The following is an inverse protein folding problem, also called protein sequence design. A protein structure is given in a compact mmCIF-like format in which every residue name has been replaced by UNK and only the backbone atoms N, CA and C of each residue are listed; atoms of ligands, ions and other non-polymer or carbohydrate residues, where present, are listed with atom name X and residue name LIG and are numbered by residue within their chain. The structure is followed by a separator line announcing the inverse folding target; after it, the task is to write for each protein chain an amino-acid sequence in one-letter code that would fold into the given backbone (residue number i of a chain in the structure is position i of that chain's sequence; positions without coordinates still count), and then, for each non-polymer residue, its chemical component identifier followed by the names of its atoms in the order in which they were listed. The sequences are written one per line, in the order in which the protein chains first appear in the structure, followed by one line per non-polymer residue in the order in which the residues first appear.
data_IF_724067616154
#
_entry.id   IF_724067616154
#
_cell.length_a   1.000
_cell.length_b   1.000
_cell.length_c   1.000
_cell.angle_alpha   90.00
_cell.angle_beta   90.00
_cell.angle_gamma   90.00
#
_symmetry.space_group_name_H-M   'P 1'
#
loop_
_entity.id
_entity.type
_entity.pdbx_description
1 polymer ?
#
# COMPACT_ATOMS: atom_id res chain seq x y z
N UNK A 1 -5.70 -13.86 15.93
CA UNK A 1 -5.22 -13.74 14.67
C UNK A 1 -3.94 -14.44 14.41
N UNK A 2 -3.45 -14.71 13.20
CA UNK A 2 -2.18 -15.25 12.99
C UNK A 2 -1.19 -14.71 12.13
N UNK A 3 -0.38 -14.11 12.12
CA UNK A 3 0.18 -13.14 10.98
C UNK A 3 1.37 -13.90 10.47
N UNK A 4 1.65 -13.66 9.22
CA UNK A 4 2.92 -14.31 8.10
C UNK A 4 2.97 -15.74 8.02
N UNK A 5 1.48 -16.38 8.17
CA UNK A 5 1.10 -17.88 8.28
C UNK A 5 1.44 -18.66 6.70
N UNK A 6 1.66 -17.79 5.57
CA UNK A 6 1.90 -18.21 4.62
C UNK A 6 3.77 -18.21 4.33
N UNK A 7 4.63 -17.56 4.88
CA UNK A 7 6.15 -17.46 4.96
C UNK A 7 6.51 -19.10 5.95
N UNK A 8 5.43 -18.90 7.37
CA UNK A 8 5.45 -20.13 8.27
C UNK A 8 5.41 -21.57 7.57
N UNK A 9 4.57 -21.43 6.84
CA UNK A 9 4.06 -22.60 5.91
C UNK A 9 5.10 -22.96 4.80
N UNK A 10 5.48 -22.11 3.94
CA UNK A 10 6.21 -21.65 2.43
C UNK A 10 6.92 -23.37 2.64
N UNK A 11 6.68 -24.40 1.48
CA UNK A 11 6.78 -25.40 0.97
C UNK A 11 6.62 -26.99 1.87
N UNK A 12 6.50 -26.66 3.58
CA UNK A 12 6.21 -27.78 4.42
C UNK A 12 4.49 -28.20 4.10
N UNK A 13 3.88 -28.60 3.68
CA UNK A 13 2.63 -29.87 3.67
C UNK A 13 2.57 -30.40 5.33
N UNK A 14 3.58 -31.08 6.24
CA UNK A 14 2.87 -30.84 7.34
C UNK A 14 2.88 -29.57 8.37
N UNK A 15 3.35 -28.26 8.06
CA UNK A 15 3.04 -27.53 8.98
C UNK A 15 1.41 -27.07 7.99
N UNK A 16 1.50 -27.14 6.67
CA UNK A 16 0.15 -27.06 5.99
C UNK A 16 -0.74 -28.10 6.71
N UNK A 17 -0.74 -29.04 6.83
CA UNK A 17 -1.57 -29.79 7.57
C UNK A 17 -2.08 -29.27 9.00
N UNK A 18 -1.04 -29.05 10.11
CA UNK A 18 -1.03 -28.65 11.52
C UNK A 18 -1.85 -27.20 10.96
N UNK A 19 -1.66 -26.47 10.40
CA UNK A 19 -3.05 -25.61 10.52
C UNK A 19 -4.22 -25.79 9.91
N UNK A 20 -4.76 -26.86 9.03
CA UNK A 20 -5.83 -27.31 8.57
C UNK A 20 -6.44 -27.91 10.05
N UNK A 21 -5.82 -28.49 10.66
CA UNK A 21 -5.95 -29.52 11.80
C UNK A 21 -6.98 -28.59 13.43
N UNK A 22 -5.65 -27.46 13.19
CA UNK A 22 -6.29 -26.57 14.01
C UNK A 22 -7.43 -25.65 13.58
N UNK A 23 -7.80 -25.15 11.89
CA UNK A 23 -8.64 -24.66 11.78
C UNK A 23 -10.16 -25.79 11.99
N UNK A 24 -9.96 -26.65 11.79
CA UNK A 24 -11.23 -27.90 12.26
C UNK A 24 -11.55 -28.23 13.37
N UNK A 25 -10.30 -27.78 14.21
CA UNK A 25 -10.56 -28.41 15.82
C UNK A 25 -10.94 -27.49 16.45
N UNK A 26 -10.93 -25.92 16.22
CA UNK A 26 -11.54 -25.34 16.67
C UNK A 26 -13.07 -24.88 15.82
N UNK A 27 -13.19 -24.93 14.78
CA UNK A 27 -14.73 -25.12 13.96
C UNK A 27 -15.72 -25.90 15.14
N UNK A 28 -15.21 -26.96 15.30
CA UNK A 28 -15.93 -28.03 16.02
C UNK A 28 -15.96 -27.76 17.17
N UNK A 29 -15.06 -27.50 18.17
CA UNK A 29 -14.88 -27.28 19.60
C UNK A 29 -15.69 -26.09 19.99
N UNK A 30 -15.38 -24.92 19.05
CA UNK A 30 -15.71 -23.51 19.26
C UNK A 30 -17.30 -23.28 19.19
N UNK A 31 -18.05 -24.19 18.08
CA UNK A 31 -19.30 -24.34 17.59
C UNK A 31 -19.66 -23.18 16.54
N UNK A 32 -18.70 -22.86 15.83
CA UNK A 32 -18.70 -21.68 14.80
C UNK A 32 -18.28 -20.31 15.45
N UNK A 33 -18.32 -19.98 16.79
CA UNK A 33 -18.01 -18.89 17.47
C UNK A 33 -16.50 -18.08 17.93
N UNK A 34 -15.52 -18.79 17.14
CA UNK A 34 -14.27 -18.27 16.70
C UNK A 34 -13.87 -17.99 15.24
N UNK A 35 -13.52 -16.97 15.23
CA UNK A 35 -12.96 -16.44 13.83
C UNK A 35 -11.36 -16.56 13.69
N UNK A 36 -11.14 -17.13 12.83
CA UNK A 36 -9.80 -17.67 12.41
C UNK A 36 -9.28 -16.23 11.21
N UNK A 37 -8.21 -15.40 11.78
CA UNK A 37 -7.55 -14.89 10.82
C UNK A 37 -5.93 -14.53 10.71
N UNK A 38 -5.89 -14.90 9.07
CA UNK A 38 -4.70 -15.03 8.87
C UNK A 38 -3.93 -14.23 7.78
N UNK A 39 -2.82 -13.99 7.84
CA UNK A 39 -2.45 -13.30 6.89
C UNK A 39 -1.08 -13.39 6.18
N UNK A 40 -0.80 -13.19 5.18
CA UNK A 40 0.04 -13.67 4.10
C UNK A 40 1.01 -12.74 3.27
N UNK A 41 1.86 -12.70 3.19
CA UNK A 41 2.68 -11.54 2.18
C UNK A 41 2.49 -11.81 0.76
N UNK A 42 2.26 -13.57 0.35
CA UNK A 42 2.39 -13.87 -0.89
C UNK A 42 0.92 -14.84 -1.13
N UNK A 43 0.42 -13.92 -2.52
CA UNK A 43 -0.60 -14.68 -2.96
C UNK A 43 -0.58 -16.40 -2.63
N UNK A 44 -1.60 -16.53 -1.48
CA UNK A 44 -1.28 -18.21 -1.13
C UNK A 44 -1.38 -19.29 -2.53
N UNK A 45 -2.09 -19.00 -3.55
CA UNK A 45 -1.04 -19.42 -4.74
C UNK A 45 -0.08 -19.50 -5.33
N UNK A 46 0.80 -18.67 -4.44
CA UNK A 46 2.10 -18.62 -5.12
C UNK A 46 3.12 -19.85 -3.94
N UNK A 47 2.73 -19.72 -2.85
CA UNK A 47 3.43 -20.33 -2.08
C UNK A 47 3.20 -21.72 -2.21
N UNK A 48 2.59 -22.52 -3.05
CA UNK A 48 1.50 -23.81 -2.80
C UNK A 48 2.25 -24.22 -4.35
N UNK A 49 3.01 -23.63 -4.80
CA UNK A 49 3.29 -24.08 -6.11
C UNK A 49 4.72 -24.63 -6.09
N UNK A 50 5.02 -25.45 -4.99
CA UNK A 50 5.52 -26.58 -4.56
C UNK A 50 5.21 -27.96 -3.76
N UNK A 51 4.00 -27.62 -4.12
CA UNK A 51 2.77 -28.89 -3.02
C UNK A 51 1.86 -29.18 -4.16
N UNK A 52 1.34 -30.50 -3.89
CA UNK A 52 0.45 -31.04 -4.75
C UNK A 52 -1.15 -30.64 -4.52
N UNK A 53 -1.57 -30.16 -5.47
CA UNK A 53 -2.98 -29.56 -6.08
C UNK A 53 -3.82 -29.54 -5.07
N UNK A 54 -4.25 -31.20 -4.81
CA UNK A 54 -5.30 -31.68 -4.13
C UNK A 54 -4.89 -31.19 -2.81
N UNK A 55 -3.72 -30.94 -1.95
CA UNK A 55 -3.23 -30.82 -0.58
C UNK A 55 -3.88 -29.24 -0.43
N UNK A 56 -3.43 -28.06 -1.27
CA UNK A 56 -3.85 -26.93 -1.56
C UNK A 56 -5.21 -26.87 -1.80
N UNK A 57 -6.20 -27.36 -2.20
CA UNK A 57 -7.42 -27.63 -2.25
C UNK A 57 -8.70 -27.56 -1.44
N UNK A 58 -7.65 -28.26 -0.26
CA UNK A 58 -8.11 -28.67 1.42
C UNK A 58 -8.03 -27.34 2.16
N UNK A 59 -7.20 -26.84 1.70
CA UNK A 59 -6.64 -25.06 2.88
C UNK A 59 -7.50 -23.98 2.01
N UNK A 60 -7.90 -23.85 0.77
CA UNK A 60 -8.75 -23.02 0.44
C UNK A 60 -10.10 -23.18 0.56
N UNK A 61 -10.25 -24.38 1.00
CA UNK A 61 -11.76 -24.79 1.11
C UNK A 61 -11.96 -24.30 2.69
N UNK A 62 -11.30 -24.32 3.89
CA UNK A 62 -11.45 -23.39 5.45
C UNK A 62 -11.45 -22.01 5.05
N UNK A 63 -10.66 -21.02 4.23
CA UNK A 63 -10.46 -19.55 4.16
C UNK A 63 -11.70 -18.89 2.88
N UNK A 64 -12.36 -19.28 3.31
CA UNK A 64 -13.50 -18.96 2.54
C UNK A 64 -13.40 -17.14 1.79
N UNK A 65 -13.39 -16.73 3.08
CA UNK A 65 -13.41 -15.27 2.93
C UNK A 65 -11.77 -14.92 2.60
N UNK A 66 -11.64 -14.23 1.60
CA UNK A 66 -10.21 -13.77 1.32
C UNK A 66 -10.54 -12.28 0.72
N UNK A 67 -9.43 -11.37 1.66
CA UNK A 67 -9.69 -10.03 1.37
C UNK A 67 -7.79 -9.81 0.38
N UNK A 68 -7.75 -9.42 -0.80
CA UNK A 68 -6.70 -8.98 -0.91
C UNK A 68 -6.53 -7.42 -1.38
N UNK A 69 -4.83 -7.21 -0.22
CA UNK A 69 -4.70 -5.44 -0.45
C UNK A 69 -4.22 -5.19 -1.53
N UNK A 70 -4.64 -4.63 -2.47
CA UNK A 70 -4.53 -3.97 -3.34
C UNK A 70 -3.07 -2.58 -3.41
N UNK A 71 -2.64 -2.33 -4.13
CA UNK A 71 -1.27 -1.39 -4.43
C UNK A 71 -2.18 -0.22 -4.05
N UNK A 72 -3.27 0.32 -4.72
CA UNK A 72 -4.28 1.23 -4.48
C UNK A 72 -4.46 2.02 -2.98
N UNK A 73 -4.18 0.67 -1.74
CA UNK A 73 -4.76 0.71 -0.82
C UNK A 73 -3.77 1.71 -0.22
N UNK A 74 -2.06 1.33 -0.62
CA UNK A 74 -0.51 1.91 -0.18
C UNK A 74 -1.07 3.98 -0.25
N UNK A 75 -1.88 4.59 -1.60
CA UNK A 75 -1.59 6.04 -1.65
C UNK A 75 -2.88 6.18 -0.20
N UNK A 76 -4.21 5.70 -0.32
CA UNK A 76 -4.93 5.94 0.96
C UNK A 76 -4.40 5.94 2.09
N UNK A 77 -3.47 4.73 2.40
CA UNK A 77 -3.24 4.55 4.25
C UNK A 77 -1.98 5.58 4.01
N UNK A 78 -0.94 6.10 2.61
CA UNK A 78 -0.27 7.70 2.93
C UNK A 78 -1.39 8.60 3.35
N UNK A 79 -2.17 8.86 2.94
CA UNK A 79 -3.27 10.10 2.42
C UNK A 79 -3.60 10.52 4.16
N UNK A 80 -4.49 9.15 4.42
CA UNK A 80 -4.79 8.77 5.74
C UNK A 80 -3.93 8.70 7.13
N UNK A 81 -2.50 8.66 7.17
CA UNK A 81 -1.97 8.15 7.84
C UNK A 81 -0.86 8.80 8.33
N UNK A 82 -0.28 9.19 7.30
CA UNK A 82 1.13 10.30 7.17
C UNK A 82 0.59 11.54 6.65
N UNK A 83 0.14 11.68 5.85
CA UNK A 83 -0.35 13.01 5.45
C UNK A 83 -2.30 13.40 6.09
N UNK A 84 -2.39 13.04 6.78
CA UNK A 84 -4.16 13.32 8.19
C UNK A 84 -3.51 14.92 8.11
N UNK A 85 -4.25 16.36 7.92
CA UNK A 85 -4.31 17.17 8.33
C UNK A 85 -5.36 17.55 9.51
N UNK A 86 -4.68 18.79 11.00
CA UNK A 86 -5.80 19.17 11.43
C UNK A 86 -7.00 19.77 10.90
N UNK A 87 -8.10 20.30 11.37
CA UNK A 87 -9.27 20.89 10.58
C UNK A 87 -8.68 21.88 10.25
N UNK A 88 -7.97 22.86 11.33
CA UNK A 88 -7.33 24.29 10.54
C UNK A 88 -6.68 24.44 9.80
N UNK A 89 -5.58 23.43 9.95
CA UNK A 89 -4.70 23.53 8.76
C UNK A 89 -5.00 22.90 7.19
N UNK A 90 -6.41 22.04 7.44
CA UNK A 90 -6.99 21.34 5.95
C UNK A 90 -7.92 22.38 5.45
N UNK A 91 -8.55 23.84 5.88
CA UNK A 91 -8.72 25.32 5.90
C UNK A 91 -8.28 25.68 4.65
N UNK A 92 -6.99 25.93 5.91
CA UNK A 92 -5.63 26.64 5.44
C UNK A 92 -5.43 26.48 3.96
N UNK A 93 -4.95 25.33 3.71
CA UNK A 93 -4.38 24.86 2.67
C UNK A 93 -5.61 24.71 1.81
N UNK A 94 -6.62 24.60 1.90
CA UNK A 94 -7.82 24.86 0.71
C UNK A 94 -7.82 26.29 0.55
N UNK A 95 -7.86 26.99 1.26
CA UNK A 95 -8.16 28.76 0.97
C UNK A 95 -6.76 28.89 0.31
N UNK A 96 -5.49 28.06 0.67
CA UNK A 96 -4.30 28.61 -0.42
C UNK A 96 -4.58 28.11 -1.68
N UNK A 97 -5.03 26.66 -2.13
CA UNK A 97 -5.35 26.19 -3.19
C UNK A 97 -6.13 27.10 -3.90
N UNK A 98 -7.14 27.61 -3.67
CA UNK A 98 -8.42 28.26 -4.30
C UNK A 98 -7.78 29.34 -4.57
N UNK A 99 -7.04 30.03 -3.94
CA UNK A 99 -6.30 31.51 -4.50
C UNK A 99 -5.19 31.53 -4.88
N UNK A 100 -4.43 30.71 -5.08
CA UNK A 100 -3.38 29.80 -5.95
C UNK A 100 -3.65 29.04 -7.30
N UNK A 101 -5.08 28.33 -7.44
CA UNK A 101 -5.01 27.41 -7.99
C UNK A 101 -4.20 27.59 -9.78
N UNK A 102 -4.45 29.11 -10.42
CA UNK A 102 -3.94 29.03 -11.84
C UNK A 102 -2.58 28.95 -11.45
N UNK A 103 -1.86 29.65 -10.63
CA UNK A 103 -0.08 29.22 -10.25
C UNK A 103 -0.12 28.21 -10.23
N UNK A 104 -0.28 27.63 -9.60
CA UNK A 104 0.00 26.33 -9.24
C UNK A 104 -0.27 25.08 -10.35
N UNK A 105 -1.20 25.51 -10.85
CA UNK A 105 -1.62 24.61 -12.58
C UNK A 105 -0.33 24.95 -13.26
N UNK A 106 -0.40 26.42 -13.45
CA UNK A 106 1.28 26.95 -14.43
C UNK A 106 2.28 26.71 -14.19
N UNK A 107 2.81 26.35 -12.69
CA UNK A 107 3.80 25.89 -12.23
C UNK A 107 4.13 23.92 -12.43
N UNK A 108 3.17 23.46 -12.80
CA UNK A 108 2.85 22.06 -12.52
C UNK A 108 2.77 21.78 -13.99
N UNK A 109 2.68 22.71 -14.77
CA UNK A 109 2.41 22.80 -16.49
C UNK A 109 3.48 21.39 -16.79
N UNK A 110 3.31 20.56 -17.67
CA UNK A 110 4.35 20.00 -18.41
C UNK A 110 3.93 19.52 -19.74
N UNK A 111 4.75 19.80 -20.77
CA UNK A 111 4.02 19.79 -21.93
C UNK A 111 4.18 18.16 -22.41
N UNK A 112 3.03 17.64 -23.14
CA UNK A 112 2.61 16.13 -23.44
C UNK A 112 1.47 15.79 -22.01
N UNK A 113 1.45 16.09 -21.20
CA UNK A 113 0.19 15.93 -20.12
C UNK A 113 -0.52 15.01 -20.14
N UNK A 114 -1.23 14.38 -20.87
CA UNK A 114 -1.92 13.49 -21.51
C UNK A 114 -2.11 12.40 -20.85
N UNK A 115 -1.11 12.07 -19.48
CA UNK A 115 -1.20 10.90 -18.69
C UNK A 115 -0.88 11.15 -17.50
N UNK A 116 -0.59 12.71 -17.19
CA UNK A 116 -0.23 12.94 -15.78
C UNK A 116 -1.11 13.79 -14.95
N UNK A 117 -1.19 12.67 -13.81
CA UNK A 117 -2.69 13.12 -13.23
C UNK A 117 -1.81 14.38 -11.96
N UNK A 118 -2.09 15.48 -12.47
CA UNK A 118 -2.32 16.66 -11.21
C UNK A 118 -3.75 16.74 -10.34
N UNK A 119 -3.67 17.86 -9.97
CA UNK A 119 -4.87 18.00 -9.10
C UNK A 119 -5.89 18.66 -9.05
N UNK A 120 -7.23 17.46 -9.07
CA UNK A 120 -8.42 17.84 -9.96
C UNK A 120 -9.23 18.41 -9.06
N UNK A 121 -9.16 18.54 -7.68
CA UNK A 121 -9.93 19.65 -7.00
C UNK A 121 -8.85 20.05 -5.99
N UNK A 122 -10.03 20.71 -5.25
CA UNK A 122 -9.68 21.58 -3.36
C UNK A 122 -9.36 20.34 -2.61
N UNK A 123 -9.90 18.99 -2.66
CA UNK A 123 -9.73 18.55 -1.50
C UNK A 123 -8.94 17.34 -2.17
N UNK A 124 -8.68 17.02 -2.92
CA UNK A 124 -7.41 15.89 -3.25
C UNK A 124 -6.26 16.85 -3.14
N UNK A 125 -5.98 18.49 -3.56
CA UNK A 125 -4.69 18.75 -3.10
C UNK A 125 -4.87 18.78 -1.42
N UNK A 126 -5.59 19.01 -0.62
CA UNK A 126 -5.60 19.30 0.90
C UNK A 126 -5.29 17.73 1.16
N UNK A 127 -5.78 16.65 0.62
CA UNK A 127 -5.40 15.62 1.08
C UNK A 127 -3.90 14.96 0.95
N UNK A 128 -3.23 15.56 -0.38
CA UNK A 128 -1.88 14.90 -0.79
C UNK A 128 -1.14 15.75 -0.65
N UNK A 129 -1.35 17.41 -0.31
CA UNK A 129 -0.29 17.74 0.33
C UNK A 129 0.66 17.39 1.23
N UNK A 130 2.43 17.48 0.86
CA UNK A 130 2.74 18.48 -0.03
C UNK A 130 2.77 17.74 -1.44
N UNK A 131 2.65 16.22 -2.05
CA UNK A 131 2.66 15.62 -2.72
C UNK A 131 1.75 15.87 -3.73
N UNK A 132 2.11 15.64 -5.29
CA UNK A 132 1.45 15.63 -5.93
C UNK A 132 0.43 14.47 -6.95
N UNK A 133 -0.01 14.38 -7.13
CA UNK A 133 -1.15 12.90 -7.44
C UNK A 133 -0.16 11.88 -8.32
N UNK A 134 0.40 12.31 -9.23
CA UNK A 134 1.32 11.37 -10.10
C UNK A 134 2.55 10.70 -9.66
N UNK A 135 2.95 11.54 -8.67
CA UNK A 135 4.43 10.89 -7.83
C UNK A 135 3.80 9.62 -7.21
N UNK A 136 2.24 9.31 -6.66
CA UNK A 136 1.99 8.14 -6.55
C UNK A 136 2.16 7.16 -7.38
N UNK A 137 1.58 6.86 -8.59
CA UNK A 137 1.54 5.69 -9.54
C UNK A 137 3.22 5.72 -9.79
N UNK A 138 3.94 6.44 -9.72
CA UNK A 138 5.01 7.24 -10.45
C UNK A 138 6.58 6.13 -9.72
N UNK A 139 6.22 6.53 -8.11
CA UNK A 139 7.56 5.73 -7.81
C UNK A 139 6.92 3.97 -7.32
N UNK A 140 5.48 3.89 -7.27
CA UNK A 140 5.21 2.51 -7.34
C UNK A 140 5.67 1.72 -8.61
N UNK A 141 5.71 2.55 -9.53
CA UNK A 141 6.33 1.53 -11.13
C UNK A 141 7.71 1.62 -10.83
N UNK A 142 8.43 2.90 -10.44
CA UNK A 142 9.66 2.44 -10.38
C UNK A 142 10.30 1.34 -9.24
N UNK A 143 9.75 1.04 -7.91
CA UNK A 143 9.93 0.53 -6.91
C UNK A 143 9.45 -1.03 -7.50
N UNK A 144 8.63 -1.25 -8.04
CA UNK A 144 8.55 -2.42 -8.75
C UNK A 144 9.28 -2.77 -9.81
N UNK A 145 9.84 -2.00 -10.47
CA UNK A 145 10.66 -2.13 -11.83
C UNK A 145 12.07 -2.29 -11.68
N UNK A 146 12.40 -2.05 -10.44
CA UNK A 146 13.91 -2.00 -9.83
C UNK A 146 13.76 -3.09 -9.26
N UNK A 147 12.94 -3.68 -8.42
CA UNK A 147 12.66 -5.04 -7.86
C UNK A 147 12.26 -6.24 -8.84
N UNK A 148 11.42 -6.38 -9.68
CA UNK A 148 11.77 -6.81 -11.28
C UNK A 148 12.98 -7.40 -11.93
N UNK A 149 14.07 -6.34 -11.40
CA UNK A 149 15.27 -6.96 -12.10
C UNK A 149 16.12 -7.23 -11.02
N UNK A 150 15.91 -7.05 -9.58
CA UNK A 150 16.95 -8.05 -8.65
C UNK A 150 16.50 -9.22 -8.75
N UNK A 151 17.77 -10.26 -8.21
CA UNK A 151 17.36 -11.26 -7.84
C UNK A 151 16.69 -11.99 -6.65
N UNK A 152 16.67 -10.72 -5.68
CA UNK A 152 16.14 -11.52 -4.41
C UNK A 152 14.69 -10.51 -4.14
N UNK A 153 14.19 -9.69 -5.34
CA UNK A 153 13.15 -8.75 -4.87
C UNK A 153 11.87 -9.12 -5.06
N UNK A 154 11.58 -10.76 -4.84
CA UNK A 154 9.94 -10.83 -5.87
C UNK A 154 8.85 -10.69 -4.48
N UNK A 155 9.05 -9.74 -3.66
CA UNK A 155 8.00 -10.01 -2.24
C UNK A 155 7.08 -8.42 -2.72
N UNK A 156 5.96 -8.20 -3.55
CA UNK A 156 5.07 -7.11 -3.48
C UNK A 156 4.85 -6.41 -2.21
N UNK A 157 5.24 -6.71 -1.36
CA UNK A 157 4.53 -6.24 0.44
C UNK A 157 5.92 -5.25 0.71
N UNK A 158 7.17 -5.56 0.44
CA UNK A 158 8.07 -4.69 0.71
C UNK A 158 8.13 -3.48 -0.21
N UNK A 159 7.48 -3.54 -1.65
CA UNK A 159 7.30 -2.23 -2.64
C UNK A 159 6.18 -1.02 -1.88
N UNK A 160 5.56 -1.89 -1.29
CA UNK A 160 4.32 -0.90 -0.56
C UNK A 160 5.70 -0.60 1.13
N UNK A 161 5.57 -1.01 1.71
CA UNK A 161 6.42 -0.65 2.78
C UNK A 161 7.52 0.20 3.02
N UNK A 162 8.31 0.21 1.81
CA UNK A 162 9.67 1.19 0.74
C UNK A 162 9.05 2.64 0.71
N UNK A 163 7.21 1.96 0.22
CA UNK A 163 6.73 3.42 -0.50
C UNK A 163 6.24 4.07 0.47
N UNK A 164 5.78 3.92 1.60
CA UNK A 164 5.32 4.32 2.99
C UNK A 164 6.62 4.83 3.65
N UNK A 165 7.66 4.27 3.96
CA UNK A 165 8.78 5.06 3.96
C UNK A 165 9.15 5.72 3.79
N UNK A 166 9.62 6.51 2.06
CA UNK A 166 10.10 7.02 1.47
C UNK A 166 9.00 8.42 1.43
N UNK A 167 7.58 8.20 1.35
CA UNK A 167 6.77 9.07 1.60
C UNK A 167 6.83 9.53 3.01
N UNK A 168 7.19 8.95 4.09
CA UNK A 168 7.23 9.32 5.08
C UNK A 168 8.80 10.77 5.85
N UNK A 169 9.86 9.96 5.21
CA UNK A 169 10.77 10.60 5.31
C UNK A 169 10.65 11.66 4.26
N UNK A 170 10.24 12.07 3.31
CA UNK A 170 10.08 12.98 2.26
C UNK A 170 9.18 13.70 3.00
N UNK A 171 8.15 13.74 3.72
CA UNK A 171 6.91 14.45 4.27
C UNK A 171 7.91 15.14 5.59
N UNK A 172 8.58 14.52 7.09
CA UNK A 172 9.70 14.70 7.42
C UNK A 172 9.74 15.55 7.23
N UNK A 173 10.83 15.77 5.58
CA UNK A 173 11.39 16.94 4.90
C UNK A 173 10.62 18.37 4.88
N UNK A 174 9.82 17.96 4.33
CA UNK A 174 8.71 18.72 3.82
C UNK A 174 7.97 20.17 5.12
N UNK A 175 7.68 19.26 5.94
CA UNK A 175 6.78 19.73 7.28
C UNK A 175 7.87 20.85 7.89
N UNK A 176 9.12 21.23 7.64
CA UNK A 176 10.30 22.54 8.13
C UNK A 176 9.58 23.40 6.39
N UNK A 177 9.06 23.03 5.61
CA UNK A 177 8.94 24.06 4.72
C UNK A 177 7.78 25.04 4.90
N UNK A 178 7.92 26.04 4.14
CA UNK A 178 6.66 27.13 4.12
C UNK A 178 5.48 26.24 3.30
N UNK A 179 4.00 26.87 3.70
CA UNK A 179 3.16 26.45 2.89
C UNK A 179 2.62 26.36 1.45
N UNK A 180 3.57 27.41 0.78
CA UNK A 180 3.77 27.30 -0.68
C UNK A 180 4.83 26.12 -1.73
N UNK A 181 5.66 25.08 -0.46
CA UNK A 181 6.08 24.34 -1.06
C UNK A 181 5.36 22.98 -1.35
N UNK A 182 6.02 22.97 -2.91
CA UNK A 182 5.15 21.32 -3.52
C UNK A 182 6.79 20.58 -3.57
N UNK A 183 6.42 19.23 -2.83
CA UNK A 183 7.31 18.19 -3.03
C UNK A 183 7.81 18.20 -4.33
N UNK A 184 8.85 18.69 -4.74
CA UNK A 184 9.74 17.67 -6.14
C UNK A 184 10.41 16.52 -5.87
N UNK A 185 9.97 15.77 -7.59
CA UNK A 185 10.70 14.28 -7.54
C UNK A 185 11.97 14.23 -7.21
N UNK A 186 12.99 15.08 -7.37
CA UNK A 186 14.06 14.68 -6.49
C UNK A 186 14.16 14.57 -5.09
N UNK A 187 13.15 15.25 -3.91
CA UNK A 187 13.08 15.04 -2.50
C UNK A 187 12.99 13.38 -2.41
N UNK A 188 12.24 12.72 -3.18
CA UNK A 188 12.30 11.08 -2.79
C UNK A 188 13.62 10.44 -3.09
N UNK A 189 14.75 10.83 -3.31
CA UNK A 189 16.36 10.44 -3.54
C UNK A 189 17.37 10.95 -2.85
N UNK A 190 17.43 12.17 -2.00
CA UNK A 190 18.14 12.56 -1.30
C UNK A 190 17.69 12.13 0.42
#
# INVERSE_FOLDING_TARGET
MADEVGQFISGSVQKMLKLQTITESIGVRCNGQVWIVVTSQEDVDAIVSGVSSNDFSKIQGRFTTRIKMASSDVEEVIEKRILEKKEAAALELGAYYENNRTDIQNRLYMKNQAEIRLYNDTNEFVRTYPFIPYQYPMLQDMLTSLRSKSASGKNLSNAARSMLRIFKDTAEVASDKETDYITPLYAFYD
#
